data_IF_542182035903
#
_entry.id   IF_542182035903
#
_cell.length_a   1.000
_cell.length_b   1.000
_cell.length_c   1.000
_cell.angle_alpha   90.00
_cell.angle_beta   90.00
_cell.angle_gamma   90.00
#
_symmetry.space_group_name_H-M   'P 1'
#
loop_
_entity.id
_entity.type
_entity.pdbx_description
1 polymer ?
#
# COMPACT_ATOMS: atom_id res chain seq x y z
N UNK A 1 -21.04 27.76 1.86
CA UNK A 1 -19.02 28.76 1.95
C UNK A 1 -18.61 27.88 1.63
N UNK A 2 -17.66 28.43 0.57
CA UNK A 2 -16.60 27.09 0.60
C UNK A 2 -15.74 26.99 1.32
N UNK A 3 -15.09 26.05 1.35
CA UNK A 3 -14.60 25.51 2.74
C UNK A 3 -12.89 24.65 2.19
N UNK A 4 -12.75 25.38 1.09
CA UNK A 4 -11.55 24.61 0.46
C UNK A 4 -11.20 24.90 -1.00
N UNK A 5 -9.83 24.73 -1.54
CA UNK A 5 -9.23 25.18 -3.28
C UNK A 5 -8.92 23.68 -3.61
N UNK A 6 -9.33 22.86 -4.71
CA UNK A 6 -8.40 21.68 -5.07
C UNK A 6 -8.35 22.22 -6.74
N UNK A 7 -7.04 21.99 -6.82
CA UNK A 7 -6.23 22.29 -8.02
C UNK A 7 -6.62 20.70 -9.41
N UNK A 8 -6.94 20.73 -10.20
CA UNK A 8 -6.61 20.13 -11.27
C UNK A 8 -6.35 20.47 -12.83
N UNK A 9 -5.44 20.02 -12.68
CA UNK A 9 -4.50 20.01 -14.33
C UNK A 9 -3.84 18.38 -15.22
N UNK A 10 -4.16 18.70 -16.35
CA UNK A 10 -4.05 17.89 -17.07
C UNK A 10 -3.95 17.68 -18.43
N UNK A 11 -3.38 17.10 -19.32
CA UNK A 11 -3.07 16.94 -20.59
C UNK A 11 -3.54 15.63 -21.22
N UNK A 12 -4.06 16.02 -22.48
CA UNK A 12 -4.22 14.66 -23.36
C UNK A 12 -3.85 14.95 -24.60
N UNK A 13 -3.39 13.49 -25.41
CA UNK A 13 -2.82 13.65 -26.55
C UNK A 13 -3.37 12.60 -27.33
N UNK A 14 -3.80 12.83 -28.36
CA UNK A 14 -4.50 11.73 -29.36
C UNK A 14 -3.66 11.46 -30.81
N UNK A 15 -3.18 10.75 -30.84
CA UNK A 15 -2.70 9.71 -32.25
C UNK A 15 -3.47 9.08 -33.05
N UNK A 16 -4.38 9.39 -33.98
CA UNK A 16 -4.54 9.02 -35.63
C UNK A 16 -3.86 8.92 -36.74
N UNK A 17 -3.41 7.64 -37.00
CA UNK A 17 -2.96 7.03 -38.34
C UNK A 17 -4.24 6.10 -39.02
N UNK A 18 -4.80 6.71 -40.05
CA UNK A 18 -5.81 6.17 -40.73
C UNK A 18 -5.35 5.90 -42.33
N UNK A 19 -6.15 4.67 -42.55
CA UNK A 19 -5.40 3.65 -43.98
C UNK A 19 -3.92 3.85 -44.28
N UNK A 20 -3.44 3.60 -43.26
CA UNK A 20 -1.98 3.53 -44.25
C UNK A 20 -1.56 2.25 -45.03
N UNK A 21 -1.39 2.51 -46.05
CA UNK A 21 -0.98 1.68 -47.46
C UNK A 21 0.29 1.09 -47.29
N UNK A 22 0.37 -0.12 -46.48
CA UNK A 22 1.75 -0.86 -46.32
C UNK A 22 1.54 -1.62 -47.76
N UNK A 23 0.96 -2.43 -48.55
CA UNK A 23 1.52 -2.78 -49.88
C UNK A 23 -0.23 -2.70 -50.56
N UNK A 24 0.00 -3.08 -52.22
CA UNK A 24 -1.46 -3.29 -52.82
C UNK A 24 -2.87 -3.50 -52.14
N UNK A 25 -2.60 -4.27 -51.35
CA UNK A 25 -3.89 -5.09 -50.82
C UNK A 25 -4.33 -4.88 -49.04
N UNK A 26 -2.99 -4.63 -48.73
CA UNK A 26 -2.65 -4.25 -47.03
C UNK A 26 -2.58 -2.23 -46.37
N UNK A 27 -3.57 -2.59 -45.64
CA UNK A 27 -3.77 -1.18 -45.08
C UNK A 27 -3.85 -1.58 -43.54
N UNK A 28 -3.29 -0.48 -43.28
CA UNK A 28 -3.41 -0.51 -41.30
C UNK A 28 -3.98 1.01 -40.89
N UNK A 29 -4.58 0.95 -40.23
CA UNK A 29 -5.13 1.97 -39.29
C UNK A 29 -4.84 2.03 -37.87
N UNK A 30 -4.56 2.78 -37.27
CA UNK A 30 -3.88 2.90 -35.76
C UNK A 30 -5.02 4.31 -35.12
N UNK A 31 -4.91 4.04 -33.99
CA UNK A 31 -5.63 5.19 -32.50
C UNK A 31 -4.04 4.72 -31.56
N UNK A 32 -3.53 5.80 -31.11
CA UNK A 32 -3.40 6.06 -29.92
C UNK A 32 -3.84 7.45 -28.86
N UNK A 33 -4.36 6.74 -27.80
CA UNK A 33 -4.42 8.24 -26.66
C UNK A 33 -4.13 8.14 -24.97
N UNK A 34 -3.87 9.07 -24.61
CA UNK A 34 -3.47 9.26 -23.43
C UNK A 34 -3.10 10.46 -23.32
N UNK A 35 -3.89 10.20 -21.92
CA UNK A 35 -3.96 11.63 -20.35
C UNK A 35 -4.11 10.94 -19.42
N UNK A 36 -3.24 12.42 -19.00
CA UNK A 36 -3.29 12.61 -17.14
C UNK A 36 -4.13 13.46 -16.89
N UNK A 37 -4.04 13.19 -15.25
CA UNK A 37 -5.17 14.56 -14.70
C UNK A 37 -4.68 14.04 -13.28
N UNK A 38 -3.92 15.16 -13.21
CA UNK A 38 -3.47 15.73 -11.53
C UNK A 38 -4.75 16.29 -10.58
N UNK A 39 -4.83 16.15 -9.64
CA UNK A 39 -5.89 16.72 -8.81
C UNK A 39 -4.54 17.16 -7.21
N UNK A 40 -4.83 18.14 -6.52
CA UNK A 40 -4.07 18.28 -5.66
C UNK A 40 -5.12 19.46 -4.43
N UNK A 41 -4.84 19.37 -3.60
CA UNK A 41 -5.80 19.79 -2.31
C UNK A 41 -4.73 21.18 -1.85
N UNK A 42 -5.10 22.42 -2.17
CA UNK A 42 -4.32 23.55 -2.21
C UNK A 42 -4.78 23.85 -1.03
N UNK A 43 -6.04 23.77 -0.42
CA UNK A 43 -6.48 24.72 1.20
C UNK A 43 -7.73 24.14 1.42
N UNK A 44 -7.82 24.43 2.58
CA UNK A 44 -8.85 23.37 3.47
C UNK A 44 -8.83 24.33 4.25
N UNK A 45 -10.62 24.45 4.83
CA UNK A 45 -10.70 24.93 6.28
C UNK A 45 -10.01 24.05 7.48
N UNK A 46 -9.39 24.73 8.46
CA UNK A 46 -8.65 24.64 9.70
C UNK A 46 -9.63 23.26 10.17
N UNK A 47 -10.95 23.91 10.40
CA UNK A 47 -11.53 22.88 11.44
C UNK A 47 -12.51 21.89 10.59
N UNK A 48 -12.24 21.81 9.12
CA UNK A 48 -12.27 20.88 8.24
C UNK A 48 -10.97 19.64 8.55
N UNK A 49 -10.13 20.42 8.15
CA UNK A 49 -8.75 19.77 8.61
C UNK A 49 -8.95 18.84 9.73
N UNK A 50 -9.02 19.22 10.71
CA UNK A 50 -9.02 18.93 12.66
C UNK A 50 -10.18 17.96 12.45
N UNK A 51 -11.31 18.35 12.14
CA UNK A 51 -12.60 17.20 12.05
C UNK A 51 -12.16 15.79 11.52
N UNK A 52 -11.48 15.91 10.33
CA UNK A 52 -11.09 14.54 9.35
C UNK A 52 -9.78 14.17 9.84
N UNK A 53 -8.86 15.02 10.03
CA UNK A 53 -7.49 14.62 10.82
C UNK A 53 -7.67 14.32 12.27
N UNK A 54 -8.34 14.98 12.92
CA UNK A 54 -8.19 15.12 13.98
C UNK A 54 -9.10 13.85 15.02
N UNK A 55 -10.19 13.53 14.66
CA UNK A 55 -10.87 12.49 15.04
C UNK A 55 -10.51 11.03 14.30
N UNK A 56 -9.08 11.04 14.51
CA UNK A 56 -8.45 9.48 14.25
C UNK A 56 -9.31 8.08 15.34
N UNK A 57 -9.72 7.51 14.65
CA UNK A 57 -10.67 6.09 14.66
C UNK A 57 -9.22 5.91 13.77
N UNK A 58 -8.42 5.05 14.79
CA UNK A 58 -7.62 4.47 14.02
C UNK A 58 -7.63 3.53 13.16
N UNK A 59 -6.65 2.63 11.82
CA UNK A 59 -7.43 1.43 11.35
C UNK A 59 -7.32 0.62 12.58
N UNK A 60 -8.70 -0.06 12.73
CA UNK A 60 -8.98 -1.28 13.36
C UNK A 60 -9.00 -1.83 11.71
N UNK A 61 -7.77 -3.05 12.09
CA UNK A 61 -8.13 -4.07 10.90
C UNK A 61 -8.81 -3.68 9.61
N UNK A 62 -8.05 -3.67 8.31
CA UNK A 62 -8.33 -3.59 7.28
C UNK A 62 -8.97 -1.97 6.52
N UNK A 63 -8.44 -0.55 7.70
CA UNK A 63 -8.72 0.13 7.06
C UNK A 63 -7.26 0.80 7.14
N UNK A 64 -7.79 1.90 6.45
CA UNK A 64 -6.39 2.93 5.87
C UNK A 64 -7.55 4.25 6.48
N UNK A 65 -6.52 5.27 7.00
CA UNK A 65 -6.88 6.46 7.54
C UNK A 65 -6.90 7.48 6.73
N UNK A 66 -8.31 7.96 6.04
CA UNK A 66 -9.20 8.94 5.38
C UNK A 66 -8.78 9.81 5.67
N UNK A 67 -7.35 10.35 5.45
CA UNK A 67 -6.22 11.49 5.88
C UNK A 67 -6.01 12.47 4.87
N UNK A 68 -6.62 13.45 4.72
CA UNK A 68 -6.37 14.76 4.08
C UNK A 68 -5.01 15.66 4.38
N UNK A 69 -4.81 15.75 3.65
CA UNK A 69 -2.89 16.59 3.38
C UNK A 69 -3.09 17.32 2.16
N UNK A 70 -2.45 18.71 2.57
CA UNK A 70 -2.47 19.74 1.80
C UNK A 70 -1.87 19.44 1.06
N UNK A 71 -1.34 20.00 -0.52
CA UNK A 71 -0.29 19.47 -1.18
C UNK A 71 -0.52 18.23 -1.95
N UNK A 72 -1.37 17.42 -1.62
CA UNK A 72 -1.33 16.01 -1.64
C UNK A 72 -2.91 15.62 -2.78
N UNK A 73 -2.74 14.51 -4.01
CA UNK A 73 -3.91 14.17 -4.06
C UNK A 73 -5.21 13.92 -4.02
N UNK A 74 -6.27 14.16 -3.62
CA UNK A 74 -7.75 13.63 -3.73
C UNK A 74 -7.50 12.01 -3.81
N UNK A 75 -6.95 10.79 -3.02
CA UNK A 75 -7.02 9.80 -3.41
C UNK A 75 -6.11 8.84 -3.33
N UNK A 76 -5.11 9.96 -2.43
CA UNK A 76 -4.12 9.24 -1.64
C UNK A 76 -4.26 7.93 -0.67
N UNK A 77 -3.28 7.36 -0.94
CA UNK A 77 -3.49 6.61 0.40
C UNK A 77 -2.64 6.12 1.88
N UNK A 78 -2.97 6.72 2.84
CA UNK A 78 -1.84 6.81 3.98
C UNK A 78 -2.10 5.72 5.05
N UNK A 79 -0.82 4.75 5.44
CA UNK A 79 -0.93 4.07 6.27
C UNK A 79 0.68 3.87 7.07
N UNK A 80 0.52 2.60 7.47
CA UNK A 80 2.36 2.83 7.72
C UNK A 80 3.18 1.55 7.41
N UNK A 81 4.41 1.73 7.22
CA UNK A 81 5.06 1.10 6.44
C UNK A 81 5.53 -0.37 6.46
N UNK A 82 5.18 -1.54 6.52
CA UNK A 82 5.36 -2.74 6.71
C UNK A 82 6.97 -3.20 6.80
N UNK A 83 7.36 -3.71 7.77
CA UNK A 83 8.85 -4.36 7.34
C UNK A 83 9.31 -5.95 7.23
N UNK A 84 7.77 -6.74 7.55
CA UNK A 84 8.05 -8.08 7.62
C UNK A 84 7.36 -8.71 9.69
N UNK A 85 8.01 -9.24 9.73
CA UNK A 85 7.87 -9.89 10.88
C UNK A 85 8.78 -9.98 12.11
N UNK A 86 8.88 -9.59 13.45
CA UNK A 86 9.56 -10.00 14.40
C UNK A 86 10.20 -11.68 14.77
N UNK A 87 11.29 -11.54 13.90
CA UNK A 87 12.26 -13.21 14.26
C UNK A 87 11.86 -13.67 15.80
N UNK A 88 11.94 -12.42 16.79
CA UNK A 88 12.78 -13.09 18.19
C UNK A 88 11.71 -11.99 18.87
N UNK A 89 10.93 -12.66 20.06
CA UNK A 89 10.44 -11.78 21.23
C UNK A 89 11.74 -10.91 21.51
N UNK A 90 11.18 -9.80 22.89
CA UNK A 90 12.23 -8.89 23.38
C UNK A 90 12.77 -9.84 24.11
N UNK A 91 12.59 -11.03 24.94
CA UNK A 91 13.68 -11.78 26.08
C UNK A 91 14.93 -11.95 25.05
N UNK A 92 14.64 -12.61 23.48
CA UNK A 92 15.43 -13.26 22.95
C UNK A 92 16.73 -11.86 21.72
N UNK A 93 16.34 -10.49 22.38
CA UNK A 93 17.16 -9.17 22.18
C UNK A 93 18.17 -10.09 21.80
N UNK A 94 18.89 -10.68 22.62
CA UNK A 94 21.00 -10.68 22.28
C UNK A 94 20.61 -11.57 21.11
N UNK A 95 19.94 -12.75 21.06
CA UNK A 95 20.20 -13.02 19.68
C UNK A 95 19.85 -12.43 18.41
N UNK A 96 18.50 -11.91 18.59
CA UNK A 96 18.63 -10.75 17.31
C UNK A 96 19.29 -10.11 16.82
N UNK A 97 20.26 -9.07 17.76
CA UNK A 97 20.81 -8.52 18.07
C UNK A 97 22.28 -9.38 17.01
N UNK A 98 23.05 -9.88 17.45
CA UNK A 98 24.13 -11.02 17.31
C UNK A 98 23.16 -11.64 15.53
N UNK A 99 22.24 -11.81 15.43
CA UNK A 99 21.84 -11.80 13.63
C UNK A 99 21.88 -10.76 13.17
N UNK A 100 21.18 -9.94 13.20
CA UNK A 100 21.94 -8.21 12.38
C UNK A 100 22.88 -8.27 12.28
N UNK A 101 24.25 -8.27 13.51
CA UNK A 101 24.96 -7.55 12.95
C UNK A 101 26.16 -8.51 12.50
N UNK A 102 25.57 -10.06 12.61
CA UNK A 102 25.68 -10.88 11.25
C UNK A 102 25.36 -10.96 9.93
N UNK A 103 25.03 -9.65 9.89
CA UNK A 103 24.18 -9.37 8.32
C UNK A 103 22.92 -10.44 7.93
N UNK A 104 22.36 -10.97 8.99
CA UNK A 104 21.38 -11.77 8.83
C UNK A 104 20.33 -10.84 9.61
N UNK A 105 19.15 -11.60 9.33
CA UNK A 105 17.61 -10.49 8.99
C UNK A 105 17.13 -11.14 11.01
N UNK A 106 17.93 -10.30 12.15
CA UNK A 106 18.00 -10.20 13.32
C UNK A 106 16.99 -8.98 13.66
N UNK A 107 15.60 -9.07 13.80
CA UNK A 107 14.63 -8.73 13.98
C UNK A 107 13.94 -9.16 15.41
N UNK A 108 13.94 -8.07 16.70
CA UNK A 108 12.99 -7.96 17.86
C UNK A 108 12.35 -6.62 18.30
N UNK A 109 11.64 -6.53 19.08
CA UNK A 109 10.75 -5.15 19.05
C UNK A 109 11.86 -4.46 20.43
N UNK A 110 12.91 -4.05 19.75
CA UNK A 110 13.62 -2.77 20.24
C UNK A 110 13.43 -1.51 19.48
N UNK A 111 13.98 -0.47 20.11
CA UNK A 111 14.02 0.03 19.67
C UNK A 111 15.33 0.83 19.09
N UNK A 112 15.24 1.46 17.66
CA UNK A 112 16.65 1.99 17.17
C UNK A 112 16.65 3.63 16.86
N UNK A 113 17.61 4.08 16.98
CA UNK A 113 18.02 5.71 16.68
C UNK A 113 17.71 5.24 14.91
N UNK A 114 18.34 6.94 14.20
CA UNK A 114 17.91 7.27 12.97
C UNK A 114 19.32 6.18 12.10
N UNK A 115 20.00 6.41 13.06
CA UNK A 115 21.69 5.80 12.16
C UNK A 115 20.99 3.80 12.27
N UNK A 116 20.34 3.10 12.77
CA UNK A 116 19.91 2.00 13.18
C UNK A 116 20.76 1.50 14.10
N UNK A 117 21.26 1.87 15.03
CA UNK A 117 21.66 1.57 16.51
C UNK A 117 20.61 1.52 17.73
N UNK A 118 21.26 0.31 18.47
CA UNK A 118 20.40 -0.20 19.28
C UNK A 118 19.95 1.06 20.44
N UNK A 119 18.60 1.61 21.19
CA UNK A 119 18.76 2.27 22.21
C UNK A 119 18.39 1.61 23.47
N UNK A 120 19.59 1.87 24.05
CA UNK A 120 19.52 1.38 25.68
C UNK A 120 19.05 1.78 26.37
N UNK A 121 18.41 1.59 28.23
CA UNK A 121 18.06 1.97 29.12
C UNK A 121 18.80 2.07 30.05
N UNK A 122 18.90 3.15 30.88
CA UNK A 122 19.78 2.93 31.88
C UNK A 122 20.32 1.85 32.77
N UNK A 123 19.60 0.82 32.73
CA UNK A 123 19.54 -0.38 33.07
C UNK A 123 20.61 -1.11 32.14
N UNK A 124 21.22 -0.89 31.22
CA UNK A 124 21.44 -1.64 30.56
C UNK A 124 20.69 -2.58 28.97
N UNK A 125 19.82 -2.64 29.46
CA UNK A 125 18.54 -3.17 28.50
C UNK A 125 18.29 -2.76 27.43
N UNK A 126 17.51 -3.20 25.78
CA UNK A 126 17.30 -1.95 24.97
C UNK A 126 15.76 -1.54 25.42
N UNK A 127 15.95 -0.61 25.11
CA UNK A 127 14.58 -0.11 24.99
C UNK A 127 13.29 -0.85 24.38
N UNK A 128 12.12 -1.25 24.83
CA UNK A 128 10.93 -2.21 24.08
C UNK A 128 10.10 -0.66 23.34
N UNK A 129 9.90 -1.79 21.89
CA UNK A 129 8.99 -0.48 21.17
C UNK A 129 7.87 -1.39 21.36
N UNK A 130 7.24 -0.20 21.68
CA UNK A 130 5.37 0.04 21.86
C UNK A 130 4.60 0.60 20.47
N UNK A 131 3.45 -0.18 20.77
CA UNK A 131 2.43 0.04 20.14
C UNK A 131 1.44 1.20 20.98
N UNK A 132 1.11 2.63 20.49
CA UNK A 132 0.73 3.56 21.56
C UNK A 132 -0.22 3.81 20.85
N UNK A 133 -1.45 3.89 21.22
CA UNK A 133 -2.97 4.91 20.78
C UNK A 133 -3.34 5.50 21.69
N UNK A 134 -3.46 6.76 21.52
CA UNK A 134 -4.03 8.24 22.21
C UNK A 134 -5.58 8.00 22.35
N UNK A 135 -6.34 6.95 21.10
CA UNK A 135 -7.68 7.22 21.12
C UNK A 135 -8.40 6.09 22.06
N UNK A 136 -9.61 6.60 22.90
CA UNK A 136 -10.25 5.81 23.81
C UNK A 136 -11.24 4.30 23.18
N UNK A 137 -11.15 4.34 22.05
CA UNK A 137 -11.90 3.25 20.87
C UNK A 137 -10.49 2.41 20.98
N UNK A 138 -9.31 2.11 20.96
CA UNK A 138 -8.28 1.55 21.20
C UNK A 138 -7.53 1.32 22.27
N UNK A 139 -8.41 1.97 22.95
CA UNK A 139 -7.35 1.54 24.90
C UNK A 139 -6.92 -0.42 24.91
N UNK A 140 -7.56 -1.09 24.44
CA UNK A 140 -7.54 -2.52 24.65
C UNK A 140 -5.85 -2.56 24.40
N UNK A 141 -5.51 -1.82 23.49
CA UNK A 141 -3.78 -2.27 23.00
C UNK A 141 -2.73 -0.95 23.01
N UNK A 142 -3.46 0.62 23.86
CA UNK A 142 -2.71 1.21 24.48
C UNK A 142 -1.49 0.68 25.42
N UNK A 143 -0.19 0.86 24.85
CA UNK A 143 0.99 0.33 25.31
C UNK A 143 1.28 -1.33 25.27
N UNK A 144 0.55 -1.53 23.96
CA UNK A 144 0.70 -3.05 23.86
C UNK A 144 2.44 -3.19 23.47
N UNK A 145 2.88 -4.22 23.74
CA UNK A 145 4.47 -4.10 23.83
C UNK A 145 4.56 -5.73 22.64
N UNK A 146 5.00 -5.33 21.35
CA UNK A 146 5.05 -6.36 20.57
C UNK A 146 6.15 -7.82 21.02
N UNK A 147 5.69 -8.66 20.20
CA UNK A 147 5.83 -9.87 20.60
C UNK A 147 6.74 -10.71 19.20
N UNK A 148 7.42 -11.61 19.74
CA UNK A 148 7.88 -12.98 18.57
C UNK A 148 6.73 -12.88 17.67
N UNK A 149 7.36 -12.81 16.19
CA UNK A 149 5.76 -13.22 15.33
C UNK A 149 5.01 -12.17 15.02
N UNK A 150 4.83 -10.63 15.65
CA UNK A 150 4.55 -9.32 15.43
C UNK A 150 4.82 -8.52 14.04
N UNK A 151 4.01 -8.59 13.43
CA UNK A 151 4.13 -7.37 12.28
C UNK A 151 5.31 -6.29 12.61
N UNK A 152 6.14 -5.73 11.82
CA UNK A 152 6.61 -4.74 11.93
C UNK A 152 6.46 -3.80 11.16
N UNK A 153 6.47 -2.64 12.21
CA UNK A 153 6.13 -1.34 11.64
C UNK A 153 7.48 0.05 11.24
N UNK A 154 7.31 0.36 10.80
CA UNK A 154 8.50 1.45 10.54
C UNK A 154 7.99 2.66 11.80
N UNK A 155 9.36 2.33 13.11
CA UNK A 155 8.97 3.81 13.58
C UNK A 155 9.72 4.84 12.62
N UNK A 156 8.98 5.64 12.18
CA UNK A 156 9.51 6.96 11.46
C UNK A 156 10.35 7.75 11.78
N UNK A 157 9.89 8.55 13.37
CA UNK A 157 10.40 9.89 13.96
C UNK A 157 11.55 9.10 14.46
N UNK A 158 11.84 7.84 15.38
CA UNK A 158 12.43 7.00 16.12
C UNK A 158 11.92 7.39 17.37
N UNK A 159 10.82 7.51 17.91
CA UNK A 159 10.29 7.97 19.13
C UNK A 159 10.43 6.66 20.18
N UNK A 160 10.32 5.65 19.67
CA UNK A 160 9.95 3.98 19.77
C UNK A 160 8.60 3.62 20.43
N UNK A 161 7.86 4.27 19.88
CA UNK A 161 6.32 4.57 19.86
C UNK A 161 5.89 4.21 18.10
N UNK A 162 5.28 3.08 17.80
CA UNK A 162 4.08 3.48 16.93
C UNK A 162 2.89 3.60 16.90
N UNK A 163 3.10 5.13 16.26
CA UNK A 163 1.85 5.84 16.36
C UNK A 163 1.29 6.49 15.07
N UNK A 164 0.34 7.55 15.52
CA UNK A 164 -0.10 8.68 13.90
C UNK A 164 1.30 8.85 13.35
N UNK A 165 2.09 9.16 14.31
CA UNK A 165 3.13 10.27 13.63
C UNK A 165 4.11 9.54 12.23
N UNK A 166 4.20 7.75 12.79
CA UNK A 166 4.30 6.66 11.21
C UNK A 166 3.52 6.53 10.28
N UNK A 167 2.60 7.10 10.25
CA UNK A 167 2.10 7.11 9.06
C UNK A 167 2.14 8.10 8.23
N UNK A 168 2.23 7.56 7.02
CA UNK A 168 2.62 8.40 5.45
C UNK A 168 2.05 7.94 4.30
N UNK A 169 2.50 8.52 3.09
CA UNK A 169 1.62 8.41 1.89
C UNK A 169 2.35 7.12 1.42
N UNK A 170 1.31 6.45 1.69
CA UNK A 170 1.91 4.81 0.56
C UNK A 170 1.55 4.64 -1.24
N UNK A 171 0.44 5.65 -1.53
CA UNK A 171 0.15 5.43 -3.25
C UNK A 171 -0.88 6.62 -3.52
N UNK A 172 -1.29 6.72 -4.68
CA UNK A 172 -2.76 6.83 -5.32
C UNK A 172 -3.34 6.14 -6.27
N UNK A 173 -4.91 5.90 -5.93
CA UNK A 173 -5.84 5.45 -6.51
C UNK A 173 -6.06 6.07 -7.82
N UNK A 174 -5.48 7.29 -8.08
CA UNK A 174 -5.30 7.70 -9.20
C UNK A 174 -4.42 7.63 -10.35
N UNK A 175 -4.91 7.10 -11.62
CA UNK A 175 -3.40 6.51 -12.83
C UNK A 175 -2.74 7.74 -12.65
N UNK A 176 -1.36 8.18 -12.67
CA UNK A 176 -0.56 9.01 -13.38
C UNK A 176 -0.44 9.09 -14.75
N UNK A 177 -1.59 8.02 -15.99
CA UNK A 177 -1.69 7.88 -17.26
C UNK A 177 -2.71 6.89 -17.30
N UNK A 178 -3.58 7.15 -17.81
CA UNK A 178 -4.91 6.35 -19.07
C UNK A 178 -5.07 6.33 -20.46
N UNK A 179 -5.15 5.66 -20.74
CA UNK A 179 -5.90 5.64 -21.93
C UNK A 179 -6.02 4.44 -23.03
N UNK A 180 -5.92 4.51 -24.45
CA UNK A 180 -6.40 3.19 -25.20
C UNK A 180 -5.51 3.29 -26.17
N UNK A 181 -5.23 2.06 -27.30
CA UNK A 181 -4.43 2.16 -28.14
C UNK A 181 -5.67 0.83 -29.32
N UNK A 182 -5.28 0.98 -30.53
CA UNK A 182 -5.85 0.29 -31.18
C UNK A 182 -5.25 0.21 -32.30
N UNK A 183 -5.45 -0.90 -33.05
CA UNK A 183 -5.21 -1.18 -34.64
C UNK A 183 -6.59 -1.64 -35.49
N UNK A 184 -6.68 -1.32 -36.71
CA UNK A 184 -7.26 -2.18 -37.86
C UNK A 184 -6.48 -2.53 -39.13
N UNK A 185 -6.57 -3.85 -39.15
CA UNK A 185 -5.44 -4.39 -40.32
C UNK A 185 -6.85 -5.03 -41.16
N UNK A 186 -6.64 -4.61 -42.68
CA UNK A 186 -7.24 -4.65 -43.65
C UNK A 186 -6.13 -5.74 -44.75
N UNK A 187 -6.67 -6.99 -45.24
CA UNK A 187 -5.97 -7.22 -46.26
C UNK A 187 -7.24 -7.80 -47.23
N UNK A 188 -7.16 -7.37 -48.39
CA UNK A 188 -8.03 -8.04 -49.53
C UNK A 188 -9.66 -7.98 -48.75
N UNK A 189 -10.31 -9.16 -48.28
CA UNK A 189 -11.62 -9.76 -47.79
C UNK A 189 -11.62 -9.85 -46.48
N UNK A 190 -10.42 -9.87 -45.33
CA UNK A 190 -9.84 -10.26 -44.16
C UNK A 190 -9.66 -8.99 -43.71
N UNK A 191 -10.49 -8.75 -42.26
CA UNK A 191 -10.55 -7.53 -41.60
C UNK A 191 -10.00 -7.80 -40.22
N UNK A 192 -8.95 -7.55 -39.75
CA UNK A 192 -8.24 -7.78 -38.01
C UNK A 192 -8.68 -6.26 -37.08
N UNK A 193 -9.53 -6.40 -36.18
CA UNK A 193 -9.26 -5.54 -35.29
C UNK A 193 -8.91 -5.94 -33.74
N UNK A 194 -8.46 -5.00 -33.38
CA UNK A 194 -8.03 -5.12 -31.99
C UNK A 194 -7.69 -3.82 -31.01
N UNK A 195 -8.43 -4.14 -29.76
CA UNK A 195 -8.32 -2.47 -28.98
C UNK A 195 -8.19 -2.74 -27.53
N UNK A 196 -7.30 -2.01 -26.88
CA UNK A 196 -6.54 -1.83 -25.62
C UNK A 196 -7.22 -0.83 -24.52
N UNK A 197 -7.20 -1.10 -23.86
CA UNK A 197 -7.12 -0.01 -22.37
C UNK A 197 -6.20 -0.24 -21.56
N UNK A 198 -5.45 0.81 -21.35
CA UNK A 198 -4.39 0.89 -20.48
C UNK A 198 -4.32 2.09 -18.93
N UNK A 199 -4.10 1.52 -17.52
CA UNK A 199 -3.86 2.88 -16.31
C UNK A 199 -2.45 2.38 -16.43
N UNK A 200 -1.63 3.51 -15.69
CA UNK A 200 -0.16 3.22 -15.32
C UNK A 200 -0.21 4.11 -14.32
N UNK A 201 0.83 3.62 -13.38
CA UNK A 201 1.10 4.09 -11.71
C UNK A 201 -0.07 4.38 -11.13
N UNK A 202 -1.16 3.23 -11.05
CA UNK A 202 -2.28 3.61 -9.92
C UNK A 202 -2.09 2.44 -9.07
N UNK A 203 -2.49 2.76 -7.63
CA UNK A 203 -2.18 2.38 -6.66
C UNK A 203 -3.81 1.83 -6.11
N UNK A 204 -3.71 0.34 -5.27
CA UNK A 204 -5.02 0.08 -5.32
C UNK A 204 -4.86 -0.56 -3.63
N UNK A 205 -5.96 -0.90 -2.30
CA UNK A 205 -5.54 -1.38 -1.38
C UNK A 205 -6.16 -2.65 -1.64
N UNK A 206 -5.74 -3.96 -1.80
CA UNK A 206 -6.41 -5.20 -1.83
C UNK A 206 -6.62 -6.12 -0.25
N UNK A 207 -8.18 -5.21 0.07
CA UNK A 207 -9.27 -5.66 1.10
C UNK A 207 -9.27 -6.86 1.02
N UNK A 208 -9.46 -7.59 0.17
CA UNK A 208 -9.74 -8.76 -0.21
C UNK A 208 -8.80 -9.89 0.17
N UNK A 209 -7.28 -9.37 0.27
CA UNK A 209 -5.58 -10.04 0.48
C UNK A 209 -5.75 -10.17 1.94
N UNK A 210 -5.86 -9.06 2.88
CA UNK A 210 -6.31 -7.74 3.90
C UNK A 210 -7.48 -9.16 4.68
N UNK A 211 -8.47 -8.97 4.49
CA UNK A 211 -8.98 -9.94 5.06
C UNK A 211 -9.24 -11.40 4.75
N UNK A 212 -8.48 -12.61 3.87
CA UNK A 212 -8.38 -13.53 3.80
C UNK A 212 -6.88 -13.89 4.35
N UNK A 213 -6.01 -13.21 4.94
CA UNK A 213 -4.50 -13.19 5.62
C UNK A 213 -4.63 -12.91 7.00
N UNK A 214 -5.89 -12.82 7.30
CA UNK A 214 -6.78 -11.93 8.76
C UNK A 214 -6.61 -13.42 9.87
N UNK A 215 -6.00 -13.84 10.71
CA UNK A 215 -6.16 -15.19 11.26
C UNK A 215 -6.38 -14.52 13.08
N UNK A 216 -7.45 -13.91 12.75
CA UNK A 216 -8.47 -13.51 14.50
C UNK A 216 -9.22 -14.35 14.67
N UNK A 217 -9.80 -14.86 12.80
CA UNK A 217 -11.08 -15.31 13.12
C UNK A 217 -10.95 -16.97 12.87
N UNK A 218 -11.99 -17.80 12.79
CA UNK A 218 -12.70 -19.33 12.18
C UNK A 218 -12.37 -19.12 10.53
N UNK A 219 -12.50 -17.74 10.02
CA UNK A 219 -13.10 -17.69 8.86
C UNK A 219 -11.92 -18.36 7.42
N UNK A 220 -12.79 -18.92 6.39
CA UNK A 220 -11.75 -19.03 5.30
C UNK A 220 -10.76 -18.20 5.02
N UNK A 221 -9.41 -18.77 5.09
CA UNK A 221 -8.39 -17.51 4.78
C UNK A 221 -7.44 -18.29 3.36
N UNK A 222 -6.18 -17.42 2.98
CA UNK A 222 -5.45 -17.76 1.86
C UNK A 222 -4.55 -18.88 2.53
N UNK A 223 -4.48 -19.61 1.26
CA UNK A 223 -3.02 -20.46 1.45
C UNK A 223 -1.86 -20.20 2.08
N UNK A 224 -1.74 -18.75 1.97
CA UNK A 224 -0.64 -18.07 2.35
C UNK A 224 -0.07 -18.17 3.92
N UNK A 225 -1.46 -18.31 4.64
CA UNK A 225 -1.37 -18.30 6.18
C UNK A 225 -0.57 -19.63 6.77
N UNK A 226 -0.54 -20.27 6.21
CA UNK A 226 0.43 -21.47 6.00
C UNK A 226 1.90 -21.29 6.67
N UNK A 227 2.55 -20.08 5.86
CA UNK A 227 3.86 -19.76 5.78
C UNK A 227 3.64 -18.39 7.45
N UNK A 228 3.24 -18.79 7.88
CA UNK A 228 2.75 -17.55 9.44
C UNK A 228 4.43 -17.75 10.25
N UNK A 229 4.81 -17.21 10.65
CA UNK A 229 5.43 -17.33 11.88
C UNK A 229 4.79 -18.46 13.03
N UNK A 230 5.41 -19.36 13.16
CA UNK A 230 4.96 -20.16 14.61
C UNK A 230 6.20 -20.13 15.46
N UNK A 231 7.23 -19.60 15.35
CA UNK A 231 8.44 -20.32 16.46
C UNK A 231 9.12 -19.22 16.28
N UNK A 232 10.40 -19.10 17.42
CA UNK A 232 11.50 -18.08 17.28
C UNK A 232 12.61 -18.38 16.52
N UNK A 233 13.11 -17.34 15.70
CA UNK A 233 14.10 -17.58 14.56
C UNK A 233 13.13 -17.76 13.34
N UNK A 234 11.73 -18.08 12.90
CA UNK A 234 11.33 -17.79 12.01
C UNK A 234 11.58 -16.98 10.94
N UNK A 235 11.78 -17.30 9.52
CA UNK A 235 11.76 -16.17 8.14
C UNK A 235 10.37 -16.25 7.83
N UNK A 236 9.78 -15.05 7.59
CA UNK A 236 8.58 -15.09 7.17
C UNK A 236 7.77 -13.76 7.04
N UNK A 237 7.39 -13.41 5.78
CA UNK A 237 6.52 -12.25 6.26
C UNK A 237 5.07 -12.05 6.22
N UNK A 238 4.10 -13.42 7.18
CA UNK A 238 3.47 -13.39 7.42
C UNK A 238 2.94 -13.37 9.12
N UNK A 239 2.65 -12.60 9.99
CA UNK A 239 2.42 -12.72 11.46
C UNK A 239 1.85 -13.76 11.79
N UNK A 240 2.25 -14.20 13.27
CA UNK A 240 1.64 -15.18 14.03
C UNK A 240 0.08 -14.94 14.02
N UNK A 241 -0.60 -15.91 13.85
CA UNK A 241 -1.98 -16.30 14.27
C UNK A 241 -1.84 -15.89 15.75
N UNK A 242 -3.27 -14.97 16.04
CA UNK A 242 -3.64 -14.64 17.66
C UNK A 242 -5.37 -14.85 17.11
N UNK A 243 -5.86 -15.31 18.43
CA UNK A 243 -7.14 -15.51 18.04
C UNK A 243 -8.02 -14.00 18.80
N UNK A 244 -9.04 -13.91 18.42
CA UNK A 244 -9.63 -12.87 19.00
C UNK A 244 -9.41 -11.32 18.54
N UNK A 245 -8.20 -10.83 18.89
CA UNK A 245 -7.52 -9.35 18.95
C UNK A 245 -6.34 -9.00 18.11
N UNK A 246 -6.38 -9.52 16.72
CA UNK A 246 -4.76 -8.96 16.55
C UNK A 246 -4.75 -7.79 15.58
N UNK A 247 -5.74 -6.52 15.71
CA UNK A 247 -5.56 -5.72 15.32
C UNK A 247 -4.29 -5.15 14.59
N UNK A 248 -3.04 -5.14 15.74
CA UNK A 248 -1.75 -4.90 15.70
C UNK A 248 -1.01 -5.68 14.36
N UNK A 249 -1.76 -6.21 13.99
CA UNK A 249 -0.72 -7.71 13.18
C UNK A 249 -1.50 -7.01 11.57
N UNK A 250 -2.46 -6.25 11.85
CA UNK A 250 -3.75 -5.91 10.27
C UNK A 250 -3.45 -4.58 10.07
N UNK A 251 -2.88 -3.76 10.78
CA UNK A 251 -2.81 -2.30 10.44
C UNK A 251 -2.84 -1.87 8.66
N UNK A 252 -3.03 -0.80 8.45
CA UNK A 252 -3.07 -0.20 7.31
C UNK A 252 -1.93 -0.16 7.02
N UNK A 253 -1.60 -0.51 6.18
CA UNK A 253 0.20 -0.61 5.58
C UNK A 253 0.23 -0.93 4.28
N UNK A 254 1.35 -0.22 3.68
CA UNK A 254 1.73 -0.70 2.00
C UNK A 254 1.90 -2.62 1.83
N UNK A 255 1.70 -3.42 2.79
CA UNK A 255 1.52 -4.82 2.65
C UNK A 255 0.74 -5.19 1.85
N UNK A 256 -0.68 -4.25 1.89
CA UNK A 256 -1.76 -4.48 1.07
C UNK A 256 -1.86 -3.57 -0.18
N UNK A 257 -0.88 -2.21 0.03
CA UNK A 257 -0.93 -1.54 -1.38
C UNK A 257 -0.55 -2.43 -2.42
N UNK A 258 -0.95 -2.70 -3.77
CA UNK A 258 -0.51 -3.34 -4.93
C UNK A 258 -0.70 -2.20 -5.65
N UNK A 259 0.40 -2.29 -6.94
CA UNK A 259 0.32 -1.68 -8.47
C UNK A 259 -0.69 -2.47 -9.12
N UNK A 260 -1.79 -1.43 -9.55
CA UNK A 260 -3.09 -1.85 -10.24
C UNK A 260 -2.82 -1.43 -11.59
N UNK A 261 -1.31 -1.15 -12.10
CA UNK A 261 -1.41 -1.19 -13.38
C UNK A 261 -1.62 -2.14 -14.25
N UNK A 262 -1.96 -1.70 -15.70
CA UNK A 262 -2.78 -2.86 -16.68
C UNK A 262 -2.59 -2.40 -17.87
N UNK A 263 -2.12 -3.07 -18.64
CA UNK A 263 -3.21 -3.25 -20.27
C UNK A 263 -3.96 -4.35 -20.70
N UNK A 264 -4.95 -4.14 -20.89
CA UNK A 264 -6.01 -4.93 -21.42
C UNK A 264 -6.90 -4.53 -22.29
N UNK A 265 -6.80 -6.54 -22.96
CA UNK A 265 -7.32 -6.46 -24.65
C UNK A 265 -9.07 -5.73 -24.34
N UNK A 266 -9.66 -5.43 -24.48
CA UNK A 266 -10.87 -4.57 -24.59
C UNK A 266 -11.72 -5.93 -25.86
N UNK A 267 -11.31 -5.49 -26.52
CA UNK A 267 -11.87 -6.90 -27.69
C UNK A 267 -10.67 -6.78 -28.61
N UNK A 268 -11.37 -7.97 -29.67
CA UNK A 268 -10.64 -8.26 -31.12
C UNK A 268 -11.79 -8.95 -32.04
N UNK A 269 -11.52 -8.48 -33.17
CA UNK A 269 -12.90 -9.05 -34.13
C UNK A 269 -11.65 -9.52 -35.38
N UNK A 270 -12.09 -10.73 -36.23
CA UNK A 270 -11.49 -11.03 -36.95
C UNK A 270 -13.19 -10.80 -38.26
N UNK A 271 -13.17 -10.32 -39.51
CA UNK A 271 -14.29 -10.21 -40.25
C UNK A 271 -13.51 -10.86 -41.67
N UNK A 272 -14.52 -10.73 -42.70
CA UNK A 272 -14.34 -11.27 -43.83
C UNK A 272 -15.13 -11.05 -44.57
N UNK A 273 -15.59 -10.49 -45.93
CA UNK A 273 -16.63 -9.24 -46.59
C UNK A 273 -16.39 -9.91 -47.90
#
# INVERSE_FOLDING_TARGET
KNSGTVRNSGWELNFNLNNLKLAKDLSLSMYFNIGNNYNEILELEEAYLEERNGKYEYPQNEKYLPRIQIGNPNGSIYGFRYKGVYRYSYKNWREAIAEHDAGRNGTCPIVRDAQGNVVFEANGEPKRLALFYDNESMKPYAGYEFKGGDAIYEDVNHDGTINQLDIVYLGNSNPAAQGGFGLTLRYKKWGLKANFSYRWDVDVVNSARMSFENMATFDNQSVAVNWRWRKEGDITEIPRAVNGSSAYNYLGSDRYVEDASYVRLSYIQLSYS
#
